data_IF_984106584226
#
_entry.id   IF_984106584226
#
_cell.length_a   1.000
_cell.length_b   1.000
_cell.length_c   1.000
_cell.angle_alpha   90.00
_cell.angle_beta   90.00
_cell.angle_gamma   90.00
#
_symmetry.space_group_name_H-M   'P 1'
#
loop_
_entity.id
_entity.type
_entity.pdbx_description
1 polymer ?
#
# COMPACT_ATOMS: atom_id res chain seq x y z
N UNK A 1 13.07 7.54 6.49
CA UNK A 1 12.11 6.15 6.56
C UNK A 1 11.43 5.91 5.99
N UNK A 2 10.98 4.97 5.94
CA UNK A 2 10.10 4.06 4.62
C UNK A 2 9.01 3.42 5.63
N UNK A 3 7.77 3.53 4.78
CA UNK A 3 6.89 2.64 4.90
C UNK A 3 7.12 1.09 4.64
N UNK A 4 7.19 0.25 5.44
CA UNK A 4 6.60 -1.27 5.32
C UNK A 4 5.40 -1.58 4.88
N UNK A 5 5.60 -2.71 4.43
CA UNK A 5 4.19 -3.31 3.93
C UNK A 5 4.93 -4.50 4.06
N UNK A 6 4.02 -5.55 5.59
CA UNK A 6 3.86 -6.51 6.20
C UNK A 6 2.79 -7.18 5.89
N UNK A 7 2.68 -9.26 5.94
CA UNK A 7 1.90 -9.78 5.52
C UNK A 7 1.67 -10.15 7.55
N UNK A 8 0.45 -10.08 7.55
CA UNK A 8 0.04 -10.77 9.15
C UNK A 8 -0.95 -11.97 9.23
N UNK A 9 -1.35 -13.27 10.29
CA UNK A 9 -2.10 -13.56 9.98
C UNK A 9 -2.39 -13.58 11.40
N UNK A 10 -4.17 -13.80 11.65
CA UNK A 10 -4.57 -13.58 13.29
C UNK A 10 -4.89 -15.03 13.60
N UNK A 11 -4.25 -15.18 15.25
CA UNK A 11 -4.13 -16.45 15.84
C UNK A 11 -5.52 -17.28 16.16
N UNK A 12 -6.34 -17.85 16.89
CA UNK A 12 -7.52 -18.54 17.22
C UNK A 12 -7.84 -17.26 18.39
N UNK A 13 -6.72 -16.88 18.68
CA UNK A 13 -6.94 -15.96 20.33
C UNK A 13 -7.36 -14.24 20.11
N UNK A 14 -6.69 -14.36 18.57
CA UNK A 14 -7.23 -12.45 17.85
C UNK A 14 -5.46 -12.14 17.82
N UNK A 15 -4.93 -12.45 18.55
CA UNK A 15 -3.69 -12.08 17.91
C UNK A 15 -3.11 -11.88 16.87
N UNK A 16 -2.29 -10.97 16.42
CA UNK A 16 -1.96 -10.69 15.11
C UNK A 16 -0.30 -11.55 15.05
N UNK A 17 0.45 -12.57 14.52
CA UNK A 17 1.07 -12.57 13.76
C UNK A 17 1.49 -12.34 12.67
N UNK A 18 3.01 -11.47 12.60
CA UNK A 18 3.52 -10.74 11.18
C UNK A 18 4.21 -12.27 10.43
N UNK A 19 4.19 -12.34 9.34
CA UNK A 19 5.01 -13.33 8.54
C UNK A 19 6.43 -13.09 8.13
N UNK A 20 7.52 -13.42 8.64
CA UNK A 20 8.60 -13.18 8.51
C UNK A 20 8.88 -13.45 6.94
N UNK A 21 9.38 -12.24 6.37
CA UNK A 21 9.71 -12.17 4.96
C UNK A 21 11.40 -12.11 4.74
N UNK A 22 12.21 -13.20 3.72
CA UNK A 22 13.47 -12.45 3.91
C UNK A 22 14.12 -11.23 3.68
N UNK A 23 15.04 -11.35 4.34
CA UNK A 23 15.37 -9.95 4.52
C UNK A 23 15.73 -9.35 3.17
N UNK A 24 16.14 -10.40 2.17
CA UNK A 24 16.35 -9.49 0.83
C UNK A 24 15.02 -9.14 0.14
N UNK A 25 13.74 -9.43 0.76
CA UNK A 25 12.98 -9.03 0.12
C UNK A 25 12.20 -7.61 0.06
N UNK A 26 12.92 -6.87 -0.82
CA UNK A 26 12.13 -5.22 -0.78
C UNK A 26 10.17 -4.98 -0.68
N UNK A 27 10.08 -4.61 1.32
CA UNK A 27 9.10 -4.86 1.13
C UNK A 27 8.39 -2.65 1.39
N UNK A 28 9.02 -2.06 0.73
CA UNK A 28 8.34 -0.60 1.11
C UNK A 28 7.11 -0.35 0.46
N UNK A 29 6.56 0.41 1.28
CA UNK A 29 5.47 1.09 0.81
C UNK A 29 5.21 2.42 0.47
N UNK A 30 6.93 3.07 0.23
CA UNK A 30 7.27 4.00 -0.31
C UNK A 30 7.86 4.97 0.85
N UNK A 31 7.98 5.86 0.78
CA UNK A 31 8.53 7.25 1.76
C UNK A 31 7.49 7.55 2.62
N UNK A 32 8.03 7.32 3.88
CA UNK A 32 8.08 8.09 5.35
C UNK A 32 6.65 9.54 4.79
N UNK A 33 6.70 9.92 3.82
CA UNK A 33 6.08 11.29 3.38
C UNK A 33 4.97 11.19 2.36
N UNK A 34 5.17 9.95 2.15
CA UNK A 34 4.08 9.48 0.55
C UNK A 34 2.71 9.34 1.92
N UNK A 35 2.75 8.89 2.69
CA UNK A 35 1.52 9.04 3.53
C UNK A 35 0.29 10.24 3.49
N UNK A 36 1.21 11.45 3.33
CA UNK A 36 0.17 12.69 2.79
C UNK A 36 0.75 12.81 1.56
N UNK A 37 1.74 12.80 0.82
CA UNK A 37 2.03 13.66 0.05
C UNK A 37 1.33 12.81 -1.21
N UNK A 38 1.72 11.44 -1.29
CA UNK A 38 1.15 10.35 -2.51
C UNK A 38 -0.23 9.59 -1.85
N UNK A 39 -0.16 8.93 -0.96
CA UNK A 39 -1.13 7.96 -0.11
C UNK A 39 -2.51 8.35 0.34
N UNK A 40 -1.91 9.74 0.70
CA UNK A 40 -3.40 10.43 1.58
C UNK A 40 -3.32 11.81 0.75
N UNK A 41 -3.36 11.75 -0.35
CA UNK A 41 -3.56 12.84 -1.38
C UNK A 41 -4.80 13.25 -1.71
N UNK A 42 -5.22 14.57 -1.70
CA UNK A 42 -6.60 14.94 -2.02
C UNK A 42 -7.04 14.31 -3.51
N UNK A 43 -5.97 13.88 -4.38
CA UNK A 43 -5.90 13.14 -5.72
C UNK A 43 -6.33 12.07 -5.27
N UNK A 44 -5.61 11.33 -4.57
CA UNK A 44 -5.79 9.54 -4.79
C UNK A 44 -7.26 9.56 -4.23
N UNK A 45 -7.63 10.39 -2.66
CA UNK A 45 -8.91 10.39 -2.14
C UNK A 45 -10.50 10.46 -3.42
N UNK A 46 -9.87 11.75 -4.11
CA UNK A 46 -10.70 11.60 -5.54
C UNK A 46 -11.30 10.69 -6.33
N UNK A 47 -10.28 9.94 -6.67
CA UNK A 47 -10.58 9.08 -7.22
C UNK A 47 -11.27 7.61 -6.51
N UNK A 48 -11.18 8.00 -5.56
CA UNK A 48 -12.21 6.88 -4.41
C UNK A 48 -11.64 5.87 -4.26
N UNK A 49 -10.39 5.78 -3.47
CA UNK A 49 -9.30 5.57 -2.64
C UNK A 49 -9.76 5.47 -1.06
N UNK A 50 -9.93 4.69 -0.39
CA UNK A 50 -10.67 4.38 1.04
C UNK A 50 -9.17 3.72 1.76
N UNK A 51 -8.54 2.86 1.51
CA UNK A 51 -7.91 2.68 1.88
C UNK A 51 -6.17 2.84 2.23
N UNK A 52 -5.45 3.22 1.26
CA UNK A 52 -4.15 4.25 0.92
C UNK A 52 -4.54 5.09 1.70
N UNK A 53 -5.21 6.44 1.20
CA UNK A 53 -5.71 7.26 2.42
C UNK A 53 -5.80 7.30 3.77
N UNK A 54 -5.88 6.51 4.73
CA UNK A 54 -5.81 6.19 5.92
C UNK A 54 -4.18 6.48 6.13
N UNK A 55 -3.19 5.85 5.15
CA UNK A 55 -1.76 6.13 5.65
C UNK A 55 -1.29 7.82 6.04
N UNK A 56 -1.92 8.77 5.68
CA UNK A 56 -2.27 9.95 6.20
C UNK A 56 -2.20 10.44 7.90
N UNK A 57 -3.15 9.44 8.39
CA UNK A 57 -3.56 9.73 9.70
C UNK A 57 -3.32 8.48 10.88
N UNK A 58 -2.57 7.87 10.11
CA UNK A 58 -2.21 6.51 10.76
C UNK A 58 -1.83 5.34 9.90
N UNK A 59 -1.27 4.08 10.78
CA UNK A 59 -0.72 2.72 9.69
C UNK A 59 -2.70 2.52 9.69
N UNK A 60 -2.43 1.34 8.11
CA UNK A 60 -3.09 0.86 7.76
C UNK A 60 -3.30 -0.33 8.14
N UNK A 61 -4.11 -1.09 7.95
CA UNK A 61 -4.67 -2.24 8.95
C UNK A 61 -5.85 -2.84 7.51
N UNK A 62 -5.71 -3.85 6.72
CA UNK A 62 -6.20 -4.29 6.07
C UNK A 62 -6.73 -6.09 6.37
N UNK A 63 -7.58 -6.10 7.22
CA UNK A 63 -7.78 -7.46 7.57
C UNK A 63 -8.17 -8.55 6.55
N UNK A 64 -8.43 -9.84 6.38
CA UNK A 64 -8.09 -11.04 5.86
C UNK A 64 -9.80 -10.66 4.71
N UNK A 65 -11.07 -10.38 5.57
CA UNK A 65 -12.35 -9.85 4.41
C UNK A 65 -11.59 -8.89 3.51
N UNK A 66 -10.78 -7.98 3.84
CA UNK A 66 -10.91 -6.79 3.50
C UNK A 66 -10.30 -6.67 1.92
N UNK A 67 -8.88 -7.73 2.38
CA UNK A 67 -8.13 -7.85 1.32
C UNK A 67 -8.53 -7.52 -0.52
N UNK A 68 -9.94 -8.34 -0.50
CA UNK A 68 -10.05 -8.20 -1.96
C UNK A 68 -10.22 -7.13 -2.43
N UNK A 69 -11.18 -6.41 -1.37
CA UNK A 69 -11.37 -4.70 -2.11
C UNK A 69 -10.30 -3.92 -2.16
N UNK A 70 -9.52 -4.33 -0.96
CA UNK A 70 -7.78 -3.81 -1.34
C UNK A 70 -7.38 -3.47 -2.60
N UNK A 71 -7.09 -4.98 -3.16
CA UNK A 71 -6.94 -5.72 -4.36
C UNK A 71 -7.48 -4.62 -5.16
N UNK A 72 -9.12 -4.34 -5.32
CA UNK A 72 -9.49 -3.22 -6.35
C UNK A 72 -9.02 -2.32 -6.25
N UNK A 73 -8.93 -1.30 -5.02
CA UNK A 73 -8.27 -0.03 -4.68
C UNK A 73 -6.86 -0.14 -5.37
N UNK A 74 -6.14 -1.00 -5.03
CA UNK A 74 -4.72 -1.24 -5.46
C UNK A 74 -5.00 -0.66 -7.52
N UNK A 75 -6.02 -1.80 -7.67
CA UNK A 75 -5.67 -2.05 -9.45
C UNK A 75 -6.58 -0.47 -9.99
N UNK A 76 -7.47 0.11 -9.27
CA UNK A 76 -7.88 1.37 -9.38
C UNK A 76 -6.79 2.24 -9.70
N UNK A 77 -5.72 2.75 -8.50
CA UNK A 77 -4.73 3.26 -8.35
C UNK A 77 -3.70 3.21 -9.84
N UNK A 78 -3.33 1.70 -10.19
CA UNK A 78 -2.30 1.29 -10.94
C UNK A 78 -3.41 1.71 -12.29
N UNK A 79 -4.47 1.19 -12.69
CA UNK A 79 -5.21 2.27 -13.79
C UNK A 79 -4.93 3.90 -14.20
N UNK A 80 -5.06 4.62 -13.15
CA UNK A 80 -5.06 6.51 -12.56
C UNK A 80 -2.74 6.23 -12.52
N UNK A 81 -2.57 5.81 -12.53
CA UNK A 81 -0.69 5.77 -12.16
C UNK A 81 -0.62 6.94 -12.61
N UNK A 82 -0.55 6.88 -14.67
CA UNK A 82 0.27 8.20 -14.51
C UNK A 82 -0.63 9.94 -14.30
N UNK A 83 -2.19 9.47 -13.98
CA UNK A 83 -2.55 10.92 -13.30
C UNK A 83 -2.25 11.06 -11.94
N UNK A 84 -2.11 10.11 -11.12
CA UNK A 84 -1.42 10.14 -9.95
C UNK A 84 0.19 10.95 -9.79
N UNK A 85 0.72 10.36 -10.57
CA UNK A 85 2.04 10.81 -11.08
C UNK A 85 2.45 12.37 -11.25
N UNK A 86 1.27 12.94 -11.99
CA UNK A 86 1.47 14.67 -12.31
C UNK A 86 0.55 15.34 -11.53
N UNK A 87 -0.56 14.86 -10.77
CA UNK A 87 -1.32 15.41 -9.51
C UNK A 87 -0.70 15.10 -7.60
N UNK A 88 0.76 14.39 -7.79
CA UNK A 88 1.02 14.61 -6.51
C UNK A 88 2.32 15.00 -6.76
N UNK A 89 2.45 15.09 -5.13
CA UNK A 89 4.15 16.07 -4.76
C UNK A 89 5.21 14.96 -5.20
N UNK A 90 5.83 15.87 -5.78
CA UNK A 90 7.05 14.91 -6.51
C UNK A 90 8.40 15.73 -6.76
N UNK A 91 9.29 15.76 -5.83
CA UNK A 91 10.79 16.47 -5.97
C UNK A 91 12.12 16.10 -7.04
N UNK A 92 11.38 15.27 -7.48
CA UNK A 92 12.07 14.72 -9.01
C UNK A 92 11.37 14.47 -10.44
N UNK A 93 11.93 14.20 -11.86
CA UNK A 93 10.99 14.14 -12.56
C UNK A 93 9.59 13.24 -12.39
N UNK A 94 8.39 13.63 -13.07
CA UNK A 94 7.14 12.99 -12.98
C UNK A 94 7.79 11.43 -13.51
N UNK A 95 8.72 10.97 -14.24
CA UNK A 95 8.94 9.56 -14.57
C UNK A 95 9.12 8.99 -13.54
N UNK A 96 10.44 9.61 -12.95
CA UNK A 96 10.77 8.99 -11.97
C UNK A 96 10.37 8.88 -10.19
N UNK A 97 8.90 9.85 -10.50
CA UNK A 97 7.77 9.28 -9.35
C UNK A 97 7.21 8.60 -9.59
N UNK A 98 6.18 8.41 -11.20
CA UNK A 98 5.54 7.00 -11.62
C UNK A 98 6.39 6.04 -11.38
N UNK A 99 7.45 5.88 -11.89
CA UNK A 99 8.23 4.68 -11.39
C UNK A 99 8.36 4.47 -10.22
N UNK A 100 8.31 5.17 -8.88
CA UNK A 100 8.46 5.13 -7.89
C UNK A 100 7.02 4.22 -7.39
N UNK A 101 5.72 5.07 -8.01
CA UNK A 101 4.72 4.79 -7.23
C UNK A 101 4.36 3.07 -7.62
N UNK A 102 4.52 3.15 -9.15
CA UNK A 102 4.63 1.90 -9.52
C UNK A 102 5.09 0.98 -8.98
N UNK A 103 6.45 0.83 -8.79
CA UNK A 103 7.23 -0.11 -7.74
C UNK A 103 6.60 -0.60 -6.74
N UNK A 104 5.94 0.57 -6.28
CA UNK A 104 5.55 0.39 -4.45
C UNK A 104 3.57 -0.03 -4.82
N UNK A 105 3.11 0.33 -5.52
CA UNK A 105 1.80 -0.38 -5.79
C UNK A 105 1.98 -1.88 -6.57
N UNK A 106 3.09 -2.48 -6.95
CA UNK A 106 3.84 -3.71 -7.28
C UNK A 106 3.75 -4.48 -6.10
N UNK A 107 4.73 -4.05 -5.12
CA UNK A 107 5.02 -4.59 -3.89
C UNK A 107 3.87 -4.80 -2.66
N UNK A 108 2.96 -3.72 -2.71
CA UNK A 108 1.40 -3.86 -1.97
C UNK A 108 0.62 -4.93 -2.42
N UNK A 109 0.46 -5.12 -4.14
CA UNK A 109 -0.15 -6.26 -4.17
C UNK A 109 0.32 -7.18 -4.58
N UNK A 110 1.89 -7.59 -4.10
CA UNK A 110 2.24 -8.90 -3.85
C UNK A 110 2.06 -8.92 -2.79
N UNK A 111 2.05 -8.33 -2.02
CA UNK A 111 1.76 -8.87 -0.27
C UNK A 111 0.25 -9.21 0.16
N UNK A 112 -0.69 -8.81 -0.60
CA UNK A 112 -1.87 -8.35 -0.88
C UNK A 112 -2.87 -9.81 -1.46
N UNK A 113 -1.85 -9.73 -2.26
CA UNK A 113 -2.28 -11.58 -3.06
C UNK A 113 -1.50 -12.69 -2.56
N UNK A 114 -0.59 -12.85 -1.48
CA UNK A 114 0.14 -13.32 0.04
C UNK A 114 -0.86 -13.25 0.48
N UNK A 115 -1.35 -12.29 1.33
CA UNK A 115 -2.55 -12.37 2.27
C UNK A 115 -3.92 -12.75 1.59
N UNK A 116 -4.42 -13.13 0.56
CA UNK A 116 -5.20 -13.94 -0.08
C UNK A 116 -4.59 -15.20 0.13
N UNK A 117 -4.07 -15.85 -0.88
CA UNK A 117 -3.03 -17.40 -0.07
C UNK A 117 -3.09 -17.87 1.36
N UNK A 118 -2.47 -17.23 1.91
CA UNK A 118 -2.89 -17.64 3.71
C UNK A 118 -4.17 -17.39 4.70
N UNK A 119 -4.78 -16.96 3.83
CA UNK A 119 -6.37 -16.55 4.85
C UNK A 119 -5.91 -15.51 5.40
N UNK A 120 -4.76 -14.40 5.37
CA UNK A 120 -4.08 -13.11 6.26
C UNK A 120 -4.74 -11.64 6.10
N UNK A 121 -4.11 -10.82 6.51
CA UNK A 121 -3.96 -9.31 6.21
C UNK A 121 -3.11 -8.49 5.96
N UNK A 122 -3.26 -7.54 5.58
CA UNK A 122 -1.75 -6.59 5.25
C UNK A 122 -1.87 -5.34 6.32
N UNK A 123 -0.79 -5.29 6.64
CA UNK A 123 -0.62 -3.98 7.60
C UNK A 123 0.80 -3.07 6.55
N UNK A 124 0.49 -2.25 6.83
CA UNK A 124 1.51 -0.82 6.37
C UNK A 124 1.84 0.19 7.39
N UNK A 125 2.94 0.69 7.99
CA UNK A 125 3.22 1.58 8.67
C UNK A 125 4.85 2.15 8.45
#
# INVERSE_FOLDING_TARGET
MSLLVEVFVREPDGKWQILDVPDDVYQSGGFESWRRTVWGSQFVRSLGARFLPVLAEGDLEVEAEQVPEFLSEVALLRAHLDAIAHGTEHPRTVEEHRDGIELRLRIIEESALKAVEIGGGVLIW
#
